data_IF_063464399189
#
_entry.id   IF_063464399189
#
_cell.length_a   1.000
_cell.length_b   1.000
_cell.length_c   1.000
_cell.angle_alpha   90.00
_cell.angle_beta   90.00
_cell.angle_gamma   90.00
#
_symmetry.space_group_name_H-M   'P 1'
#
loop_
_entity.id
_entity.type
_entity.pdbx_description
1 polymer ?
#
# COMPACT_ATOMS: atom_id res chain seq x y z
N UNK A 1 -1.00 -2.45 3.50
CA UNK A 1 -0.26 -3.06 2.21
C UNK A 1 1.18 -3.46 3.54
N UNK A 2 1.30 -5.00 3.06
CA UNK A 2 1.83 -6.26 4.13
C UNK A 2 3.58 -5.80 3.21
N UNK A 3 4.66 -5.75 3.41
CA UNK A 3 6.05 -5.67 2.48
C UNK A 3 7.12 -6.31 3.62
N UNK A 4 8.20 -7.07 3.04
CA UNK A 4 8.96 -7.98 3.33
C UNK A 4 10.13 -7.19 4.24
N UNK A 5 9.97 -5.73 3.64
CA UNK A 5 11.32 -4.99 4.43
C UNK A 5 10.56 -3.38 4.11
N UNK A 6 11.01 -2.50 5.34
CA UNK A 6 10.75 -0.47 4.31
C UNK A 6 11.26 -0.41 3.85
N UNK A 7 12.51 -1.01 3.39
CA UNK A 7 12.79 -0.66 2.13
C UNK A 7 12.43 -0.98 0.51
N UNK A 8 11.67 -2.50 1.09
CA UNK A 8 10.74 -2.55 0.06
C UNK A 8 9.11 -2.09 -0.28
N UNK A 9 8.97 -2.17 0.98
CA UNK A 9 7.78 -0.94 1.25
C UNK A 9 7.81 0.21 0.43
N UNK A 10 9.14 0.99 0.94
CA UNK A 10 9.61 2.22 0.10
C UNK A 10 9.75 2.42 -1.16
N UNK A 11 10.43 1.49 -2.01
CA UNK A 11 10.57 0.95 -3.29
C UNK A 11 9.69 0.70 -3.89
N UNK A 12 8.10 -0.53 -3.62
CA UNK A 12 7.07 -0.64 -3.45
C UNK A 12 6.25 0.36 -4.04
N UNK A 13 6.07 1.15 -3.01
CA UNK A 13 4.94 2.68 -2.88
C UNK A 13 5.24 3.63 -3.86
N UNK A 14 6.77 3.50 -4.27
CA UNK A 14 7.39 4.76 -5.18
C UNK A 14 6.82 4.49 -6.53
N UNK A 15 6.83 3.10 -7.00
CA UNK A 15 6.48 2.93 -8.29
C UNK A 15 4.76 3.13 -8.78
N UNK A 16 3.67 3.68 -7.65
CA UNK A 16 2.71 5.06 -8.16
C UNK A 16 3.42 6.35 -9.05
N UNK A 17 4.81 6.02 -8.68
CA UNK A 17 4.90 7.84 -8.99
C UNK A 17 6.05 7.64 -10.23
N UNK A 18 7.02 6.62 -10.47
CA UNK A 18 8.07 6.48 -11.08
C UNK A 18 7.99 5.38 -12.19
N UNK A 19 7.15 4.26 -12.10
CA UNK A 19 5.52 3.58 -13.33
C UNK A 19 5.20 4.90 -14.07
N UNK A 20 5.28 4.57 -15.57
CA UNK A 20 4.20 5.06 -16.24
C UNK A 20 2.93 4.76 -16.16
N UNK A 21 2.84 3.62 -16.65
CA UNK A 21 1.44 2.97 -16.66
C UNK A 21 0.71 2.89 -15.08
N UNK A 22 1.24 2.47 -14.05
CA UNK A 22 0.83 2.53 -12.88
C UNK A 22 0.63 4.00 -12.39
N UNK A 23 1.42 5.01 -12.47
CA UNK A 23 1.66 6.23 -11.90
C UNK A 23 0.28 6.88 -13.07
N UNK A 24 0.26 6.56 -14.11
CA UNK A 24 -1.73 7.33 -14.53
C UNK A 24 -2.76 6.10 -13.89
N UNK A 25 -2.87 5.15 -13.55
CA UNK A 25 -4.02 4.26 -12.87
C UNK A 25 -4.26 4.97 -11.28
N UNK A 26 -3.01 5.39 -10.77
CA UNK A 26 -2.94 5.87 -9.55
C UNK A 26 -3.56 7.44 -9.64
N UNK A 27 -2.79 8.00 -10.33
CA UNK A 27 -3.43 9.46 -10.75
C UNK A 27 -4.72 9.39 -10.82
N UNK A 28 -5.40 9.12 -11.52
CA UNK A 28 -6.65 8.95 -12.06
C UNK A 28 -7.86 8.03 -11.23
N UNK A 29 -7.20 6.86 -10.71
CA UNK A 29 -7.97 6.44 -9.75
C UNK A 29 -8.00 6.64 -8.63
N UNK A 30 -7.18 7.11 -7.97
CA UNK A 30 -6.81 7.23 -6.50
C UNK A 30 -7.07 8.95 -6.63
N UNK A 31 -5.24 9.44 -6.82
CA UNK A 31 -5.62 10.73 -6.78
C UNK A 31 -6.25 12.29 -7.26
N UNK A 32 -7.11 11.94 -8.16
CA UNK A 32 -7.96 13.10 -8.80
C UNK A 32 -9.37 12.96 -7.36
N UNK A 33 -9.28 11.68 -6.70
CA UNK A 33 -10.48 11.61 -6.05
C UNK A 33 -10.03 12.01 -4.55
N UNK A 34 -9.25 12.74 -3.95
CA UNK A 34 -8.57 13.04 -2.64
C UNK A 34 -8.62 14.61 -2.31
N UNK A 35 -9.83 14.88 -1.30
CA UNK A 35 -9.54 16.05 -0.74
C UNK A 35 -8.18 16.00 0.70
N UNK A 36 -7.45 15.01 0.89
CA UNK A 36 -6.44 15.03 1.68
C UNK A 36 -5.80 13.55 1.32
N UNK A 37 -4.60 13.77 1.52
CA UNK A 37 -3.72 12.53 1.43
C UNK A 37 -2.72 12.20 0.20
N UNK A 38 -2.14 10.82 -0.47
CA UNK A 38 -1.79 10.27 1.01
C UNK A 38 -0.83 10.62 1.82
N UNK A 39 -1.38 10.06 2.97
CA UNK A 39 -0.01 9.76 4.15
C UNK A 39 -0.14 8.35 4.39
N UNK A 40 1.33 7.52 4.17
CA UNK A 40 1.84 6.38 4.43
C UNK A 40 2.55 6.92 5.94
N UNK A 41 1.77 5.79 7.29
CA UNK A 41 2.54 5.63 7.64
C UNK A 41 2.98 3.63 8.36
N UNK A 42 4.57 3.73 8.27
CA UNK A 42 4.70 2.60 8.44
C UNK A 42 5.17 2.18 10.01
N UNK A 43 4.57 0.50 10.25
CA UNK A 43 4.20 -0.22 11.08
C UNK A 43 5.09 -1.92 11.27
N UNK A 44 5.40 -2.09 12.32
CA UNK A 44 5.72 -3.17 12.52
C UNK A 44 4.80 -4.35 13.06
N UNK A 45 4.41 -5.42 12.92
CA UNK A 45 3.32 -6.14 13.76
C UNK A 45 3.93 -7.22 14.81
N UNK A 46 4.18 -6.37 15.59
CA UNK A 46 4.84 -7.08 17.16
C UNK A 46 4.34 -8.53 17.50
N UNK A 47 2.89 -8.59 17.73
CA UNK A 47 2.31 -9.49 17.94
C UNK A 47 0.58 -9.74 17.09
N UNK A 48 0.41 -10.49 16.40
CA UNK A 48 -0.70 -10.84 15.72
C UNK A 48 -1.29 -12.02 16.38
N UNK A 49 -2.83 -12.55 16.08
CA UNK A 49 -4.08 -13.65 16.35
C UNK A 49 -3.99 -13.52 14.72
N UNK A 50 -3.64 -14.38 14.10
CA UNK A 50 -3.67 -14.49 12.64
C UNK A 50 -4.67 -15.33 11.85
N UNK A 51 -5.44 -16.09 13.06
CA UNK A 51 -6.55 -16.66 11.93
C UNK A 51 -7.69 -16.38 10.93
N UNK A 52 -7.84 -14.84 11.55
CA UNK A 52 -9.01 -14.62 11.12
C UNK A 52 -8.73 -14.47 9.44
N UNK A 53 -7.32 -14.31 9.02
CA UNK A 53 -7.17 -14.49 7.67
C UNK A 53 -7.35 -15.88 6.93
N UNK A 54 -7.51 -17.09 7.90
CA UNK A 54 -8.52 -18.15 6.74
C UNK A 54 -9.66 -18.21 6.29
N UNK A 55 -10.07 -17.31 6.70
CA UNK A 55 -11.95 -16.71 6.57
C UNK A 55 -12.04 -15.52 5.95
N UNK A 56 -11.10 -15.41 4.85
CA UNK A 56 -11.67 -13.73 4.19
C UNK A 56 -12.06 -13.80 2.95
N UNK A 57 -11.62 -15.22 2.07
CA UNK A 57 -12.33 -15.78 1.16
C UNK A 57 -12.99 -16.83 0.63
N UNK A 58 -13.91 -17.14 1.71
CA UNK A 58 -14.98 -18.08 1.32
C UNK A 58 -15.74 -17.78 0.41
#
# INVERSE_FOLDING_TARGET
>A
MEWESPDHAHMGLGHVMVDHELRKIHNDGVLQHLDRGPYYKVFVPMMEQGLWRRHLKQ
#
